data_IF_464690458364
#
_entry.id   IF_464690458364
#
_cell.length_a   1.000
_cell.length_b   1.000
_cell.length_c   1.000
_cell.angle_alpha   90.00
_cell.angle_beta   90.00
_cell.angle_gamma   90.00
#
_symmetry.space_group_name_H-M   'P 1'
#
loop_
_entity.id
_entity.type
_entity.pdbx_description
1 polymer ?
#
# COMPACT_ATOMS: atom_id res chain seq x y z
N UNK A 1 -12.19 -28.70 12.37
CA UNK A 1 -12.25 -27.74 12.78
C UNK A 1 -12.41 -27.02 11.74
N UNK A 2 -13.66 -26.15 11.72
CA UNK A 2 -14.09 -25.31 10.38
C UNK A 2 -13.68 -23.59 11.11
N UNK A 3 -13.40 -23.09 10.13
CA UNK A 3 -12.86 -22.03 10.14
C UNK A 3 -13.39 -21.10 9.57
N UNK A 4 -13.89 -19.63 10.30
CA UNK A 4 -15.38 -18.77 9.31
C UNK A 4 -13.95 -17.84 8.82
N UNK A 5 -13.61 -18.08 7.48
CA UNK A 5 -13.15 -17.09 6.92
C UNK A 5 -13.09 -15.63 6.95
N UNK A 6 -14.53 -15.47 6.55
CA UNK A 6 -15.21 -14.30 6.62
C UNK A 6 -15.14 -13.76 8.12
N UNK A 7 -14.82 -14.20 8.88
CA UNK A 7 -14.46 -13.24 10.67
C UNK A 7 -12.92 -13.12 10.67
N UNK A 8 -12.17 -14.21 10.06
CA UNK A 8 -10.86 -14.32 10.21
C UNK A 8 -10.27 -12.90 8.63
N UNK A 9 -10.59 -12.77 7.98
CA UNK A 9 -10.83 -11.36 6.82
C UNK A 9 -10.92 -10.53 8.22
N UNK A 10 -12.40 -10.31 8.75
CA UNK A 10 -12.56 -8.95 9.22
C UNK A 10 -11.41 -8.55 10.23
N UNK A 11 -10.74 -9.51 10.92
CA UNK A 11 -9.67 -9.26 12.14
C UNK A 11 -8.69 -9.21 11.76
N UNK A 12 -8.66 -9.30 10.42
CA UNK A 12 -7.00 -8.85 10.00
C UNK A 12 -6.30 -8.02 9.57
N UNK A 13 -5.18 -7.72 9.82
CA UNK A 13 -4.42 -6.27 9.59
C UNK A 13 -3.37 -6.63 8.43
N UNK A 14 -3.72 -5.61 7.31
CA UNK A 14 -1.63 -5.79 6.62
C UNK A 14 -1.13 -4.60 6.98
N UNK A 15 0.15 -4.91 7.30
CA UNK A 15 1.20 -4.04 7.62
C UNK A 15 1.83 -4.19 6.27
N UNK A 16 1.79 -3.02 5.58
CA UNK A 16 3.15 -2.31 4.26
C UNK A 16 4.05 -1.86 4.87
N UNK A 17 5.45 -2.09 4.55
CA UNK A 17 6.54 -1.28 5.08
C UNK A 17 6.90 -0.22 3.49
N UNK A 18 6.78 0.94 3.49
CA UNK A 18 7.58 1.78 2.54
C UNK A 18 8.46 2.80 3.20
N UNK A 19 9.23 2.53 3.75
CA UNK A 19 9.68 3.42 4.75
C UNK A 19 11.56 3.42 4.17
N UNK A 20 11.75 2.88 2.97
CA UNK A 20 12.99 2.26 2.46
C UNK A 20 13.20 3.47 1.41
N UNK A 21 14.81 3.94 1.29
CA UNK A 21 14.72 5.03 0.56
C UNK A 21 14.84 4.60 -1.13
N UNK A 22 15.10 2.97 -1.60
CA UNK A 22 14.59 2.54 -2.66
C UNK A 22 16.39 2.92 -3.24
N UNK A 23 17.36 2.90 -3.61
CA UNK A 23 18.51 3.02 -3.57
C UNK A 23 18.68 2.29 -5.29
N UNK A 24 18.82 0.86 -5.16
CA UNK A 24 18.59 -0.13 -5.98
C UNK A 24 17.75 0.71 -7.21
N UNK A 25 16.67 1.61 -7.27
CA UNK A 25 15.71 1.68 -8.50
C UNK A 25 16.10 3.12 -8.40
N UNK A 26 17.11 3.99 -8.19
CA UNK A 26 17.60 5.80 -8.65
C UNK A 26 17.84 5.17 -10.02
N UNK A 27 17.51 6.50 -10.71
CA UNK A 27 16.98 7.63 -10.51
C UNK A 27 15.87 7.70 -10.35
N UNK A 28 15.12 6.49 -10.18
CA UNK A 28 13.33 6.75 -10.23
C UNK A 28 13.13 6.88 -8.84
N UNK A 29 13.79 6.45 -8.45
CA UNK A 29 13.57 6.86 -6.65
C UNK A 29 13.95 8.39 -6.07
N UNK A 30 14.86 8.60 -6.86
CA UNK A 30 14.93 10.45 -6.84
C UNK A 30 13.80 11.54 -6.59
N UNK A 31 12.93 11.00 -6.97
CA UNK A 31 11.44 11.97 -7.28
C UNK A 31 10.66 11.55 -6.62
N UNK A 32 10.55 10.06 -6.18
CA UNK A 32 9.04 9.61 -6.01
C UNK A 32 9.69 8.48 -5.04
N UNK A 33 9.16 8.13 -3.55
CA UNK A 33 9.10 6.82 -3.26
C UNK A 33 9.22 5.71 -3.97
N UNK A 34 10.15 4.51 -3.73
CA UNK A 34 9.61 3.26 -4.37
C UNK A 34 8.36 3.06 -4.88
N UNK A 35 6.82 3.12 -3.57
CA UNK A 35 6.11 2.33 -4.16
C UNK A 35 4.96 3.47 -4.59
N UNK A 36 5.61 4.10 -4.96
CA UNK A 36 4.64 5.12 -6.53
C UNK A 36 5.17 5.30 -7.45
N UNK A 37 6.57 4.19 -7.92
CA UNK A 37 6.29 4.12 -9.35
C UNK A 37 5.93 3.48 -9.76
N UNK A 38 5.38 3.57 -11.10
CA UNK A 38 4.76 3.15 -12.06
C UNK A 38 4.68 2.07 -12.59
N UNK A 39 4.49 1.28 -12.87
CA UNK A 39 4.27 -0.12 -14.04
C UNK A 39 3.03 -0.14 -14.47
N UNK A 40 3.12 -0.17 -15.67
CA UNK A 40 1.61 -0.07 -16.79
C UNK A 40 0.90 1.30 -16.17
N UNK A 41 0.76 2.16 -15.80
CA UNK A 41 0.43 3.04 -15.61
C UNK A 41 -0.28 2.96 -13.86
N UNK A 42 -0.08 2.34 -13.14
CA UNK A 42 0.02 2.12 -11.70
C UNK A 42 0.72 1.95 -11.06
N UNK A 43 1.13 2.42 -9.80
CA UNK A 43 1.59 2.45 -9.32
C UNK A 43 1.91 1.48 -8.07
N UNK A 44 3.21 0.96 -8.00
CA UNK A 44 3.12 -0.42 -7.35
C UNK A 44 2.47 -0.43 -6.05
N UNK A 45 2.06 0.52 -5.01
CA UNK A 45 0.98 0.03 -3.80
C UNK A 45 -0.45 0.16 -4.65
N UNK A 46 -0.56 0.56 -5.37
CA UNK A 46 -1.74 0.40 -6.09
C UNK A 46 -2.28 -0.99 -6.02
N UNK A 47 -0.78 -2.06 -6.58
CA UNK A 47 -1.19 -3.32 -7.19
C UNK A 47 -0.92 -3.99 -5.88
N UNK A 48 -0.64 -3.82 -4.51
CA UNK A 48 -0.23 -4.34 -3.67
C UNK A 48 -1.67 -4.17 -3.02
N UNK A 49 -2.53 -2.87 -2.53
CA UNK A 49 -3.30 -2.34 -1.84
C UNK A 49 -4.89 -2.93 -2.84
N UNK A 50 -4.69 -3.05 -3.66
CA UNK A 50 -5.83 -3.78 -4.58
C UNK A 50 -5.86 -5.31 -3.98
N UNK A 51 -4.68 -5.58 -4.78
CA UNK A 51 -4.57 -7.21 -3.63
C UNK A 51 -5.25 -7.34 -2.73
N UNK A 52 -5.25 -6.65 -1.51
CA UNK A 52 -5.52 -6.98 -0.68
C UNK A 52 -6.72 -6.67 -0.27
N UNK A 53 -7.64 -5.61 -0.93
CA UNK A 53 -9.12 -5.27 -1.55
C UNK A 53 -9.65 -6.17 -1.63
N UNK A 54 -9.28 -6.76 -2.80
CA UNK A 54 -9.98 -8.05 -3.22
C UNK A 54 -10.55 -9.09 -2.77
N UNK A 55 -9.23 -9.64 -1.46
CA UNK A 55 -10.10 -10.79 -0.94
C UNK A 55 -10.76 -9.92 0.63
N UNK A 56 -11.17 -8.73 0.65
CA UNK A 56 -12.05 -7.65 1.70
C UNK A 56 -11.18 -7.62 2.61
N UNK A 57 -9.73 -7.56 2.87
CA UNK A 57 -8.83 -7.17 3.83
C UNK A 57 -8.94 -6.42 3.68
N UNK A 58 -9.41 -4.98 4.26
CA UNK A 58 -9.11 -3.54 4.66
C UNK A 58 -9.34 -2.80 5.68
N UNK A 59 -8.33 -3.71 6.61
CA UNK A 59 -7.60 -2.73 7.45
C UNK A 59 -6.10 -3.05 7.15
N UNK A 60 -5.60 -1.78 6.70
CA UNK A 60 -4.29 -2.01 5.71
C UNK A 60 -3.86 -0.41 6.63
N UNK A 61 -2.70 -0.80 6.85
CA UNK A 61 -1.61 0.22 7.69
C UNK A 61 -0.43 -0.03 6.85
N UNK A 62 -0.02 1.26 6.13
CA UNK A 62 1.11 1.70 5.51
C UNK A 62 1.93 2.68 6.24
N UNK A 63 3.47 1.47 7.21
CA UNK A 63 4.52 2.23 7.39
C UNK A 63 5.57 3.22 6.18
N UNK A 64 5.29 4.42 7.00
CA UNK A 64 6.00 5.46 5.55
C UNK A 64 7.25 5.97 6.33
N UNK A 65 8.05 6.13 5.70
CA UNK A 65 9.17 7.36 5.68
C UNK A 65 10.39 8.10 4.67
N UNK A 66 10.62 7.26 3.62
CA UNK A 66 10.99 8.28 2.92
C UNK A 66 10.09 8.71 1.49
N UNK A 67 10.13 10.07 1.37
CA UNK A 67 8.96 11.08 0.85
C UNK A 67 7.66 10.98 1.17
N UNK A 68 7.55 10.39 2.45
CA UNK A 68 6.00 10.05 2.87
C UNK A 68 5.17 11.10 2.78
N UNK A 69 4.85 12.76 2.71
CA UNK A 69 4.18 13.13 2.40
C UNK A 69 3.48 13.01 0.80
N UNK A 70 4.34 12.44 -0.09
CA UNK A 70 3.84 12.02 -1.36
C UNK A 70 3.11 10.88 -1.70
N UNK A 71 3.30 9.92 -0.36
CA UNK A 71 2.94 8.34 -0.19
C UNK A 71 1.70 8.47 0.14
N UNK A 72 1.26 9.50 1.07
CA UNK A 72 0.15 9.95 2.03
C UNK A 72 -0.38 10.37 1.12
N UNK A 73 -0.53 11.66 0.27
CA UNK A 73 -1.25 12.34 -0.71
C UNK A 73 -1.74 11.34 -1.46
N UNK A 74 -0.91 11.15 -2.16
CA UNK A 74 -1.57 9.81 -3.13
C UNK A 74 -2.74 8.52 -2.39
N UNK A 75 -2.21 8.14 -1.65
CA UNK A 75 -3.19 7.09 -0.58
C UNK A 75 -4.50 7.83 -0.34
N UNK A 76 -4.10 8.95 0.35
CA UNK A 76 -5.32 9.55 0.83
C UNK A 76 -6.42 10.57 -0.27
N UNK A 77 -5.85 10.56 -1.69
CA UNK A 77 -6.52 10.80 -2.78
C UNK A 77 -7.24 9.37 -3.52
N UNK A 78 -6.22 8.42 -3.78
CA UNK A 78 -7.21 7.62 -4.37
C UNK A 78 -8.36 6.57 -3.61
N UNK A 79 -7.71 6.30 -2.11
CA UNK A 79 -8.81 5.63 -1.40
C UNK A 79 -9.09 6.30 -0.19
N UNK A 80 -9.59 7.09 -0.49
CA UNK A 80 -10.28 8.42 0.37
C UNK A 80 -11.48 7.54 1.03
N UNK A 81 -11.95 6.33 0.63
CA UNK A 81 -13.38 5.84 1.30
C UNK A 81 -12.55 4.48 2.16
N UNK A 82 -11.61 3.93 1.89
CA UNK A 82 -11.05 2.95 2.13
C UNK A 82 -10.18 3.26 3.98
N UNK A 83 -10.34 1.98 4.79
CA UNK A 83 -9.41 2.48 6.08
C UNK A 83 -7.96 2.35 5.76
N UNK A 84 -7.10 2.95 5.48
CA UNK A 84 -6.03 2.46 5.17
C UNK A 84 -5.09 3.51 6.06
#
# INVERSE_FOLDING_TARGET
MSLNISKIKNSLSVLILCGGEGQRLRPLTEKVPKPLIKIKNKAIIEYIINHFLKYKINNIIIVTGYKHKLLKKFINKKYKNKKI
#
